data_IF_650702762918
#
_entry.id   IF_650702762918
#
_cell.length_a   1.000
_cell.length_b   1.000
_cell.length_c   1.000
_cell.angle_alpha   90.00
_cell.angle_beta   90.00
_cell.angle_gamma   90.00
#
_symmetry.space_group_name_H-M   'P 1'
#
loop_
_entity.id
_entity.type
_entity.pdbx_description
1 polymer ?
#
# COMPACT_ATOMS: atom_id res chain seq x y z
N UNK A 1 -3.30 -2.62 -15.12
CA UNK A 1 -2.52 -3.19 -14.94
C UNK A 1 -3.19 -3.89 -13.20
N UNK A 2 -3.56 -5.35 -12.86
CA UNK A 2 -3.92 -5.95 -11.61
C UNK A 2 -2.93 -6.54 -11.19
N UNK A 3 -2.46 -6.10 -9.82
CA UNK A 3 -1.68 -6.52 -9.20
C UNK A 3 -1.90 -6.90 -7.66
N UNK A 4 -1.80 -8.61 -7.38
CA UNK A 4 -2.78 -8.82 -5.92
C UNK A 4 -2.04 -9.75 -4.97
N UNK A 5 -1.48 -9.18 -4.01
CA UNK A 5 -1.05 -9.64 -3.25
C UNK A 5 -1.84 -10.26 -2.12
N UNK A 6 -1.86 -11.78 -1.32
CA UNK A 6 -2.75 -11.88 -0.15
C UNK A 6 -1.91 -13.11 0.45
N UNK A 7 -2.60 -13.86 1.79
CA UNK A 7 -1.98 -14.68 2.59
C UNK A 7 -1.55 -15.87 2.02
N UNK A 8 -2.22 -16.15 1.08
CA UNK A 8 -2.12 -17.27 0.15
C UNK A 8 -2.20 -17.54 -1.31
N UNK A 9 -1.17 -17.81 -2.35
CA UNK A 9 -1.63 -18.15 -3.63
C UNK A 9 -2.63 -18.26 -4.51
N UNK A 10 -3.60 -19.32 -3.57
CA UNK A 10 -4.75 -19.51 -4.11
C UNK A 10 -5.85 -18.38 -4.12
N UNK A 11 -5.94 -17.33 -2.39
CA UNK A 11 -6.56 -16.46 -2.15
C UNK A 11 -6.10 -15.34 -3.54
N UNK A 12 -4.81 -15.06 -3.59
CA UNK A 12 -4.06 -14.06 -4.65
C UNK A 12 -5.35 -14.41 -5.74
N UNK A 13 -4.64 -15.78 -6.30
CA UNK A 13 -5.55 -16.20 -7.73
C UNK A 13 -7.51 -16.08 -7.80
N UNK A 14 -7.97 -16.25 -6.46
CA UNK A 14 -9.27 -16.15 -6.38
C UNK A 14 -9.88 -14.78 -6.65
N UNK A 15 -8.98 -13.43 -5.72
CA UNK A 15 -9.31 -11.96 -6.25
C UNK A 15 -9.14 -11.83 -6.94
N UNK A 16 -7.83 -11.38 -7.66
CA UNK A 16 -7.69 -11.45 -9.19
C UNK A 16 -8.46 -11.67 -10.23
N UNK A 17 -8.91 -13.12 -10.14
CA UNK A 17 -9.93 -13.80 -11.20
C UNK A 17 -11.23 -12.75 -11.09
N UNK A 18 -11.63 -12.25 -9.83
CA UNK A 18 -12.71 -11.64 -9.87
C UNK A 18 -12.22 -9.71 -9.89
N UNK A 19 -11.10 -9.64 -9.94
CA UNK A 19 -10.99 -8.08 -10.14
C UNK A 19 -10.91 -7.92 -11.42
N UNK A 20 -10.46 -9.07 -12.53
CA UNK A 20 -10.24 -9.04 -13.91
C UNK A 20 -11.74 -9.04 -14.40
N UNK A 21 -13.03 -9.62 -13.79
CA UNK A 21 -13.81 -10.25 -14.36
C UNK A 21 -14.76 -8.84 -14.51
N UNK A 22 -14.60 -8.18 -12.85
CA UNK A 22 -15.37 -6.52 -12.69
C UNK A 22 -14.78 -6.01 -14.03
N UNK A 23 -13.48 -5.93 -13.77
CA UNK A 23 -12.52 -4.87 -14.70
C UNK A 23 -12.74 -4.78 -16.34
N UNK A 24 -13.08 -6.03 -16.52
CA UNK A 24 -13.85 -6.32 -18.24
C UNK A 24 -14.91 -6.06 -18.18
N UNK A 25 -16.03 -6.40 -17.43
CA UNK A 25 -17.30 -6.00 -17.79
C UNK A 25 -18.17 -4.96 -16.70
N UNK A 26 -17.63 -4.15 -15.77
CA UNK A 26 -18.13 -3.25 -15.44
C UNK A 26 -18.66 -2.17 -16.74
N UNK A 27 -20.40 -1.77 -16.54
CA UNK A 27 -20.94 -0.86 -17.42
C UNK A 27 -20.51 0.38 -16.77
N UNK A 28 -19.91 1.41 -18.11
CA UNK A 28 -20.13 2.68 -18.36
C UNK A 28 -20.97 3.52 -19.50
N UNK A 29 -21.20 4.81 -19.59
CA UNK A 29 -21.72 5.28 -19.87
C UNK A 29 -21.14 5.45 -21.77
N UNK A 30 -22.05 5.77 -22.55
CA UNK A 30 -21.30 5.42 -24.08
C UNK A 30 -20.49 3.98 -24.00
N UNK A 31 -20.63 2.76 -23.61
CA UNK A 31 -19.94 1.99 -24.02
C UNK A 31 -20.67 1.30 -25.50
N UNK A 32 -19.78 0.75 -26.15
CA UNK A 32 -19.71 0.55 -27.47
C UNK A 32 -20.26 -1.22 -27.45
N UNK A 33 -19.43 -2.07 -26.55
CA UNK A 33 -19.42 -3.29 -26.91
C UNK A 33 -19.36 -4.36 -25.85
N UNK A 34 -19.72 -5.53 -25.23
CA UNK A 34 -19.92 -6.26 -23.66
C UNK A 34 -18.74 -7.27 -24.07
N UNK A 35 -18.01 -6.82 -25.15
CA UNK A 35 -16.91 -8.31 -25.73
C UNK A 35 -15.56 -7.69 -24.11
N UNK A 36 -15.42 -6.50 -23.64
CA UNK A 36 -14.39 -6.18 -22.26
C UNK A 36 -13.66 -5.24 -22.58
N UNK A 37 -13.62 -4.15 -21.70
CA UNK A 37 -13.10 -2.96 -21.49
C UNK A 37 -11.57 -2.65 -21.36
N UNK A 38 -10.87 -4.10 -21.20
CA UNK A 38 -9.60 -4.18 -21.34
C UNK A 38 -8.76 -5.40 -22.17
N UNK A 39 -7.76 -4.55 -22.76
CA UNK A 39 -6.61 -5.81 -23.41
C UNK A 39 -5.54 -6.91 -22.53
N UNK A 40 -5.96 -7.47 -22.68
CA UNK A 40 -4.72 -8.23 -22.02
C UNK A 40 -3.53 -8.22 -22.82
N UNK A 41 -2.10 -8.40 -22.46
CA UNK A 41 -0.93 -7.99 -23.16
C UNK A 41 -0.55 -10.02 -23.77
N UNK A 42 -1.02 -10.52 -22.93
CA UNK A 42 -0.59 -12.36 -22.63
C UNK A 42 -1.45 -13.02 -22.52
N UNK A 43 -1.20 -14.18 -23.12
CA UNK A 43 -2.33 -15.60 -22.79
C UNK A 43 -1.53 -16.76 -22.13
N UNK A 44 -1.85 -17.08 -21.07
CA UNK A 44 -3.05 -16.50 -20.17
C UNK A 44 -2.87 -15.38 -19.40
N UNK A 45 -3.54 -14.35 -19.12
CA UNK A 45 -3.69 -13.17 -18.90
C UNK A 45 -3.19 -13.17 -17.34
N UNK A 46 -3.56 -14.02 -16.42
CA UNK A 46 -3.08 -14.44 -15.17
C UNK A 46 -1.31 -14.86 -14.83
N UNK A 47 -0.53 -13.90 -14.55
CA UNK A 47 0.86 -14.24 -14.55
C UNK A 47 1.28 -14.41 -12.61
N UNK A 48 1.61 -15.91 -12.11
CA UNK A 48 2.01 -16.09 -11.00
C UNK A 48 3.60 -15.31 -10.59
N UNK A 49 3.72 -14.11 -10.26
CA UNK A 49 5.00 -13.54 -10.00
C UNK A 49 5.93 -14.14 -8.40
N UNK A 50 5.15 -14.98 -7.83
CA UNK A 50 5.50 -15.72 -6.71
C UNK A 50 5.45 -14.97 -5.92
N UNK A 51 6.43 -15.47 -4.29
CA UNK A 51 5.71 -14.75 -2.84
C UNK A 51 6.55 -13.37 -2.87
N UNK A 52 5.71 -12.33 -2.20
CA UNK A 52 6.15 -11.00 -2.10
C UNK A 52 6.45 -11.20 -0.39
N UNK A 53 7.76 -10.20 -0.34
CA UNK A 53 8.26 -9.86 1.45
C UNK A 53 8.18 -8.31 1.78
N UNK A 54 8.11 -8.87 2.77
CA UNK A 54 8.45 -7.18 3.32
C UNK A 54 9.57 -6.94 4.50
N UNK A 55 10.75 -6.08 3.78
CA UNK A 55 11.81 -6.34 4.87
C UNK A 55 11.87 -4.36 5.45
N UNK A 56 12.24 -4.41 6.72
CA UNK A 56 12.52 -3.27 7.48
C UNK A 56 14.16 -3.35 7.69
N UNK A 57 14.80 -2.01 7.21
CA UNK A 57 15.99 -1.62 7.70
C UNK A 57 16.19 -0.80 7.94
N UNK A 58 16.55 -0.99 9.80
CA UNK A 58 16.94 -0.24 10.46
C UNK A 58 18.43 0.52 10.25
N UNK A 59 18.51 1.82 10.15
CA UNK A 59 20.21 2.01 10.33
C UNK A 59 19.97 2.76 12.01
N UNK A 60 20.67 2.01 12.66
CA UNK A 60 20.56 3.12 13.86
C UNK A 60 21.91 3.89 13.79
N UNK A 61 21.21 5.02 13.99
CA UNK A 61 22.04 6.58 14.09
C UNK A 61 23.06 6.58 15.39
N UNK A 62 24.33 6.10 15.11
CA UNK A 62 25.43 6.81 16.43
C UNK A 62 25.25 8.04 16.93
N UNK A 63 24.96 8.45 17.87
CA UNK A 63 24.80 9.53 18.63
C UNK A 63 25.99 9.62 20.06
N UNK A 64 26.59 11.15 19.86
CA UNK A 64 27.45 10.82 20.68
C UNK A 64 26.94 11.35 22.15
N UNK A 65 25.84 11.72 22.11
CA UNK A 65 24.47 11.82 23.65
C UNK A 65 23.51 11.09 23.05
N UNK A 66 23.09 10.15 23.78
CA UNK A 66 21.55 9.63 23.97
C UNK A 66 20.47 11.13 23.98
N UNK A 67 20.03 12.13 24.67
CA UNK A 67 19.54 13.14 24.37
C UNK A 67 19.67 14.28 23.19
N UNK A 68 20.45 14.41 22.57
CA UNK A 68 21.08 15.65 21.54
C UNK A 68 19.55 15.35 20.41
N UNK A 69 19.12 13.91 19.93
CA UNK A 69 18.25 14.29 19.03
C UNK A 69 17.00 14.60 19.45
N UNK A 70 16.51 14.68 20.91
CA UNK A 70 15.00 15.11 21.37
C UNK A 70 15.41 16.11 22.80
N UNK A 71 15.89 17.27 22.40
CA UNK A 71 16.22 18.23 23.08
C UNK A 71 14.53 18.85 24.50
N UNK A 72 14.45 19.32 25.43
CA UNK A 72 14.35 19.41 25.93
C UNK A 72 13.94 20.88 26.65
N UNK A 73 13.40 21.49 26.76
CA UNK A 73 13.37 22.62 27.21
C UNK A 73 12.46 22.83 28.46
N UNK A 74 12.65 23.03 30.11
CA UNK A 74 12.11 23.85 30.98
C UNK A 74 11.59 24.62 31.01
N UNK A 75 9.94 25.06 30.75
CA UNK A 75 9.66 26.96 30.90
C UNK A 75 9.03 26.87 32.09
N UNK A 76 9.53 27.73 33.22
CA UNK A 76 8.33 28.42 34.30
C UNK A 76 7.41 28.99 34.22
N UNK A 77 6.37 28.86 33.39
CA UNK A 77 5.28 29.18 33.92
C UNK A 77 5.12 29.98 34.91
N UNK A 78 5.49 31.07 35.49
CA UNK A 78 4.68 31.99 36.52
C UNK A 78 3.44 32.43 36.51
N UNK A 79 2.65 31.82 38.09
CA UNK A 79 1.81 32.35 38.09
C UNK A 79 2.21 34.14 38.56
N UNK A 80 1.19 34.87 37.65
CA UNK A 80 1.61 36.25 37.94
C UNK A 80 0.98 36.35 39.57
N UNK A 81 1.25 36.91 40.93
CA UNK A 81 1.01 37.20 41.65
C UNK A 81 0.16 38.43 41.83
N UNK A 82 -1.34 38.28 41.83
CA UNK A 82 -1.81 39.59 41.15
C UNK A 82 -2.34 39.92 42.58
N UNK A 83 -1.41 41.11 42.89
CA UNK A 83 -1.25 41.76 44.00
C UNK A 83 -2.91 42.57 43.98
#
# INVERSE_FOLDING_TARGET
>A
MLDVVAPTEAQAQAVLAKARYISMHTEFEGRLCTAGNLAMPFSPSDLPVGPTYRFSVWHAMELDDPLEIFPIELVNLGAEEMA
#
